data_IF_194738762722
#
_entry.id   IF_194738762722
#
_cell.length_a   1.000
_cell.length_b   1.000
_cell.length_c   1.000
_cell.angle_alpha   90.00
_cell.angle_beta   90.00
_cell.angle_gamma   90.00
#
_symmetry.space_group_name_H-M   'P 1'
#
loop_
_entity.id
_entity.type
_entity.pdbx_description
1 polymer ?
#
# COMPACT_ATOMS: atom_id res chain seq x y z
N UNK A 1 13.45 -18.95 -9.38
CA UNK A 1 14.44 -19.32 -10.64
C UNK A 1 13.41 -19.81 -11.70
N UNK A 2 12.76 -19.06 -12.59
CA UNK A 2 12.11 -19.29 -13.64
C UNK A 2 13.15 -18.23 -14.61
N UNK A 3 13.72 -19.41 -15.32
CA UNK A 3 14.51 -19.06 -16.72
C UNK A 3 13.73 -18.06 -17.55
N UNK A 4 13.44 -16.80 -17.65
CA UNK A 4 12.34 -16.18 -18.97
C UNK A 4 13.14 -16.63 -19.85
N UNK A 5 12.37 -17.44 -20.91
CA UNK A 5 12.57 -17.24 -21.92
C UNK A 5 12.38 -15.86 -23.03
N UNK A 6 13.86 -15.85 -23.73
CA UNK A 6 14.24 -14.58 -24.33
C UNK A 6 13.51 -14.61 -25.79
N UNK A 7 12.22 -13.53 -25.94
CA UNK A 7 12.11 -13.33 -27.18
C UNK A 7 12.71 -13.26 -28.05
N UNK A 8 12.18 -13.92 -29.17
CA UNK A 8 13.21 -14.27 -30.43
C UNK A 8 12.18 -13.25 -31.45
N UNK A 9 12.45 -13.80 -32.60
CA UNK A 9 12.19 -13.26 -34.13
C UNK A 9 10.74 -14.17 -34.35
N UNK A 10 10.88 -15.13 -33.68
CA UNK A 10 9.60 -16.55 -34.08
C UNK A 10 8.52 -16.08 -33.44
N UNK A 11 8.90 -15.50 -32.07
CA UNK A 11 7.33 -14.94 -30.71
C UNK A 11 6.43 -14.65 -31.59
N UNK A 12 5.20 -15.20 -30.85
CA UNK A 12 4.15 -14.41 -31.57
C UNK A 12 3.25 -13.73 -30.26
N UNK A 13 3.34 -12.61 -29.68
CA UNK A 13 2.89 -11.45 -28.95
C UNK A 13 1.34 -11.87 -28.58
N UNK A 14 0.63 -12.08 -27.05
CA UNK A 14 -0.56 -12.13 -27.29
C UNK A 14 -1.44 -11.14 -27.64
N UNK A 15 -2.10 -12.04 -28.10
CA UNK A 15 -3.24 -10.74 -28.07
C UNK A 15 -4.04 -9.83 -27.05
N UNK A 16 -3.92 -8.12 -27.15
CA UNK A 16 -3.99 -7.54 -25.98
C UNK A 16 -5.01 -6.27 -26.56
N UNK A 17 -6.30 -6.77 -26.32
CA UNK A 17 -7.44 -5.64 -27.28
C UNK A 17 -8.12 -4.73 -26.92
N UNK A 18 -7.43 -4.96 -25.07
CA UNK A 18 -8.67 -3.67 -24.28
C UNK A 18 -7.02 -3.24 -23.89
N UNK A 19 -6.02 -2.50 -24.82
CA UNK A 19 -4.97 -2.08 -24.26
C UNK A 19 -5.35 -0.29 -24.46
N UNK A 20 -4.98 0.42 -23.13
CA UNK A 20 -5.19 1.47 -23.03
C UNK A 20 -4.01 2.34 -23.26
N UNK A 21 -4.29 3.74 -23.92
CA UNK A 21 -3.05 4.13 -23.91
C UNK A 21 -3.19 5.84 -23.49
N UNK A 22 -2.50 6.25 -23.28
CA UNK A 22 -2.17 7.85 -22.44
C UNK A 22 -0.97 8.49 -22.96
N UNK A 23 -1.21 9.57 -23.71
CA UNK A 23 0.05 9.99 -23.71
C UNK A 23 0.27 11.61 -22.95
N UNK A 24 1.01 11.85 -22.23
CA UNK A 24 1.86 12.98 -21.85
C UNK A 24 3.51 13.32 -21.73
N UNK A 25 3.64 14.65 -22.45
CA UNK A 25 5.10 14.80 -22.09
C UNK A 25 5.83 14.13 -23.40
N UNK A 26 5.34 13.56 -24.17
CA UNK A 26 6.08 12.81 -24.96
C UNK A 26 6.17 11.44 -24.71
N UNK A 27 5.77 11.28 -23.56
CA UNK A 27 5.36 9.48 -23.04
C UNK A 27 4.42 8.79 -23.41
N UNK A 28 4.11 7.84 -23.50
CA UNK A 28 3.01 6.94 -23.72
C UNK A 28 3.09 5.80 -23.08
N UNK A 29 2.27 5.98 -21.95
CA UNK A 29 1.78 5.17 -20.87
C UNK A 29 0.80 3.75 -21.57
N UNK A 30 1.20 3.09 -21.46
CA UNK A 30 0.44 1.27 -22.09
C UNK A 30 -0.42 0.41 -20.95
N UNK A 31 -0.71 0.74 -20.37
CA UNK A 31 -1.88 0.02 -19.26
C UNK A 31 -2.90 -0.99 -19.86
N UNK A 32 -2.83 -2.08 -19.48
CA UNK A 32 -3.71 -3.41 -19.68
C UNK A 32 -4.40 -3.36 -18.30
N UNK A 33 -5.96 -3.23 -19.10
CA UNK A 33 -7.48 -2.40 -17.92
C UNK A 33 -7.74 -3.82 -17.26
N UNK A 34 -7.15 -5.01 -17.91
CA UNK A 34 -7.32 -6.30 -16.76
C UNK A 34 -6.74 -6.49 -15.89
N UNK A 35 -5.42 -5.69 -15.61
CA UNK A 35 -4.58 -6.83 -14.51
C UNK A 35 -3.95 -5.19 -14.12
N UNK A 36 -2.98 -5.44 -12.83
CA UNK A 36 -2.14 -4.18 -12.45
C UNK A 36 -0.95 -3.81 -13.22
N UNK A 37 -1.40 -3.88 -14.60
CA UNK A 37 0.32 -4.34 -15.34
C UNK A 37 0.27 -2.90 -16.16
N UNK A 38 1.37 -2.06 -16.41
CA UNK A 38 1.54 -1.26 -17.63
C UNK A 38 3.05 -1.17 -17.59
N UNK A 39 3.47 -0.62 -18.83
CA UNK A 39 4.96 -0.23 -19.42
C UNK A 39 4.85 1.33 -20.18
N UNK A 40 6.03 1.94 -19.62
CA UNK A 40 5.99 3.46 -20.50
C UNK A 40 6.35 3.63 -21.73
N UNK A 41 6.73 4.02 -22.79
CA UNK A 41 7.03 3.69 -24.34
C UNK A 41 6.95 5.26 -24.80
N UNK A 42 7.81 4.94 -25.97
CA UNK A 42 7.68 6.46 -26.97
C UNK A 42 6.71 5.91 -28.10
N UNK A 43 6.04 6.71 -28.71
CA UNK A 43 4.74 6.59 -29.40
C UNK A 43 4.89 5.49 -30.70
N UNK A 44 6.15 5.20 -31.27
CA UNK A 44 6.29 4.00 -32.06
C UNK A 44 6.10 2.99 -30.94
N UNK A 45 6.33 2.80 -29.64
CA UNK A 45 6.56 1.50 -29.44
C UNK A 45 4.59 1.10 -28.52
N UNK A 46 4.12 2.32 -28.19
CA UNK A 46 2.51 2.48 -27.95
C UNK A 46 1.67 2.08 -29.25
N UNK A 47 1.89 2.52 -30.62
CA UNK A 47 1.65 1.94 -31.57
C UNK A 47 1.62 0.65 -32.32
N UNK A 48 3.08 0.02 -31.74
CA UNK A 48 3.16 -0.98 -32.01
C UNK A 48 2.24 -2.01 -31.22
N UNK A 49 2.64 -2.22 -29.76
CA UNK A 49 1.44 -2.41 -28.59
C UNK A 49 0.01 -2.48 -29.62
N UNK A 50 -0.45 -1.29 -29.63
CA UNK A 50 -2.09 -1.64 -30.36
C UNK A 50 -1.89 -1.89 -31.55
N UNK A 51 -1.15 -2.59 -32.69
CA UNK A 51 -1.35 -3.62 -33.36
C UNK A 51 -0.87 -4.89 -33.37
N UNK A 52 -0.96 -5.27 -31.82
CA UNK A 52 -0.83 -6.25 -31.90
C UNK A 52 -1.83 -7.21 -31.79
N UNK A 53 -1.76 -8.00 -32.84
CA UNK A 53 -3.12 -9.24 -33.42
C UNK A 53 -3.45 -10.37 -32.81
N UNK A 54 -2.17 -11.10 -32.18
CA UNK A 54 -2.22 -12.05 -31.69
C UNK A 54 -1.99 -13.40 -32.74
N UNK A 55 -1.23 -12.91 -34.20
CA UNK A 55 -0.65 -13.89 -35.04
C UNK A 55 0.37 -13.63 -35.86
N UNK A 56 0.97 -12.27 -36.02
CA UNK A 56 2.24 -12.08 -36.32
C UNK A 56 3.31 -12.39 -35.34
N UNK A 57 4.43 -12.61 -35.78
CA UNK A 57 5.51 -12.61 -35.62
C UNK A 57 6.51 -11.54 -34.90
N UNK A 58 7.67 -11.54 -34.29
CA UNK A 58 8.22 -10.07 -33.83
C UNK A 58 9.00 -10.03 -35.19
N UNK A 59 9.36 -10.91 -36.17
CA UNK A 59 9.91 -10.95 -37.47
C UNK A 59 8.78 -9.91 -38.65
N UNK A 60 7.72 -10.36 -38.37
CA UNK A 60 6.53 -9.42 -39.11
C UNK A 60 6.59 -8.05 -39.02
N UNK A 61 6.55 -7.80 -37.48
CA UNK A 61 6.44 -6.33 -36.88
C UNK A 61 8.10 -5.77 -37.47
N UNK A 62 8.86 -6.68 -37.30
CA UNK A 62 10.20 -5.62 -38.20
C UNK A 62 10.09 -5.68 -39.49
N UNK A 63 10.19 -6.33 -39.87
CA UNK A 63 9.50 -6.07 -41.19
C UNK A 63 9.12 -5.03 -41.94
N UNK A 64 7.88 -5.12 -41.36
CA UNK A 64 6.55 -3.94 -41.39
C UNK A 64 6.85 -2.88 -41.20
N UNK A 65 7.52 -2.56 -39.86
CA UNK A 65 8.72 -1.37 -39.48
C UNK A 65 9.58 -1.05 -40.26
N UNK A 66 10.47 -1.71 -40.68
CA UNK A 66 11.21 -1.34 -41.83
C UNK A 66 10.65 -1.20 -43.20
N UNK A 67 10.21 -1.46 -43.85
CA UNK A 67 8.79 -0.97 -44.64
C UNK A 67 8.62 0.24 -44.74
N UNK A 68 8.22 0.86 -43.97
CA UNK A 68 7.99 1.66 -43.68
C UNK A 68 8.75 3.29 -43.28
N UNK A 69 10.15 2.54 -43.42
CA UNK A 69 11.44 3.52 -42.28
C UNK A 69 11.51 4.02 -41.36
N UNK A 70 10.67 2.69 -40.59
CA UNK A 70 10.60 3.00 -38.63
C UNK A 70 12.03 1.78 -38.26
N UNK A 71 12.76 2.35 -37.16
CA UNK A 71 13.51 1.91 -37.17
C UNK A 71 13.04 0.18 -36.35
N UNK A 72 13.32 -0.81 -36.61
CA UNK A 72 12.99 -2.28 -35.98
C UNK A 72 14.39 -2.76 -34.79
N UNK A 73 14.86 -2.46 -34.57
CA UNK A 73 16.13 -2.94 -34.01
C UNK A 73 15.94 -3.02 -32.14
N UNK A 74 14.24 -2.50 -31.72
CA UNK A 74 13.95 -2.48 -30.30
C UNK A 74 12.69 -2.99 -30.56
N UNK A 75 12.44 -4.05 -31.54
CA UNK A 75 10.57 -5.09 -31.49
C UNK A 75 10.53 -5.80 -30.10
N UNK A 76 11.72 -6.68 -30.24
CA UNK A 76 12.15 -7.78 -29.74
C UNK A 76 11.92 -7.42 -28.01
N UNK A 77 12.94 -6.63 -28.02
CA UNK A 77 13.52 -5.66 -25.96
C UNK A 77 11.83 -5.23 -26.08
N UNK A 78 10.95 -4.37 -26.19
CA UNK A 78 9.70 -4.10 -26.18
C UNK A 78 8.76 -4.71 -25.85
N UNK A 79 8.89 -6.28 -26.38
CA UNK A 79 7.94 -6.83 -26.21
C UNK A 79 8.03 -7.67 -24.60
N UNK A 80 9.68 -8.23 -24.75
CA UNK A 80 10.22 -8.69 -23.54
C UNK A 80 9.72 -7.68 -22.08
N UNK A 81 10.08 -6.55 -22.28
CA UNK A 81 9.09 -5.70 -21.47
C UNK A 81 8.22 -5.81 -21.10
N UNK A 82 7.08 -5.81 -22.05
CA UNK A 82 6.06 -6.17 -21.85
C UNK A 82 5.54 -7.32 -21.29
N UNK A 83 6.19 -7.92 -21.49
CA UNK A 83 6.05 -9.37 -21.36
C UNK A 83 6.54 -10.03 -19.74
N UNK A 84 7.94 -9.41 -19.59
CA UNK A 84 8.35 -9.27 -18.04
C UNK A 84 7.41 -8.27 -17.08
N UNK A 85 6.88 -7.24 -17.54
CA UNK A 85 5.79 -6.41 -16.69
C UNK A 85 4.79 -7.13 -16.83
N UNK A 86 4.01 -7.74 -17.51
CA UNK A 86 2.94 -8.65 -17.22
C UNK A 86 1.77 -8.22 -18.18
N UNK A 87 2.36 -7.28 -19.19
CA UNK A 87 1.25 -6.99 -19.73
C UNK A 87 0.21 -7.34 -20.49
N UNK A 88 0.92 -8.58 -21.18
CA UNK A 88 -0.16 -10.18 -21.55
C UNK A 88 -0.94 -10.38 -20.99
N UNK A 89 -0.96 -10.26 -19.68
CA UNK A 89 -1.76 -11.39 -18.96
C UNK A 89 -3.09 -11.15 -19.08
N UNK A 90 -4.19 -11.66 -18.83
CA UNK A 90 -5.53 -11.58 -18.40
C UNK A 90 -5.75 -12.43 -17.07
N UNK A 91 -7.09 -11.02 -16.04
CA UNK A 91 -6.73 -11.54 -14.77
C UNK A 91 -7.30 -13.66 -15.15
N UNK A 92 -6.19 -14.11 -14.16
CA UNK A 92 -6.89 -15.11 -13.77
C UNK A 92 -7.85 -14.73 -12.67
N UNK A 93 -9.01 -14.58 -13.35
CA UNK A 93 -10.02 -14.55 -12.25
C UNK A 93 -9.64 -16.53 -11.33
N UNK A 94 -9.68 -16.10 -10.14
CA UNK A 94 -9.36 -17.37 -9.49
C UNK A 94 -10.92 -17.89 -10.42
N UNK A 95 -10.66 -19.45 -10.75
CA UNK A 95 -11.46 -20.20 -11.13
C UNK A 95 -12.53 -20.42 -9.55
N UNK A 96 -13.97 -20.12 -9.67
CA UNK A 96 -15.00 -20.29 -8.55
C UNK A 96 -14.36 -21.38 -8.23
N UNK A 97 -14.01 -21.50 -7.02
CA UNK A 97 -13.51 -22.59 -6.55
C UNK A 97 -12.15 -23.19 -6.59
N UNK A 98 -11.51 -22.32 -7.08
CA UNK A 98 -9.85 -22.02 -6.91
C UNK A 98 -9.57 -21.88 -5.17
N UNK A 99 -9.59 -22.35 -4.55
CA UNK A 99 -9.70 -22.20 -2.86
C UNK A 99 -8.14 -21.44 -2.64
N UNK A 100 -8.27 -21.04 -1.45
CA UNK A 100 -7.27 -20.06 -1.12
C UNK A 100 -6.01 -21.23 -0.54
N UNK A 101 -6.38 -22.58 -0.79
CA UNK A 101 -5.22 -23.82 -0.25
C UNK A 101 -3.94 -23.15 -0.88
N UNK A 102 -3.27 -22.92 -0.03
CA UNK A 102 -1.88 -23.03 -0.36
C UNK A 102 -1.08 -21.29 -0.09
N UNK A 103 -2.34 -20.44 -0.02
CA UNK A 103 -1.81 -19.05 -0.08
C UNK A 103 -1.13 -19.07 1.50
N UNK A 104 -0.25 -18.33 1.60
CA UNK A 104 0.02 -18.17 2.94
C UNK A 104 0.06 -16.49 3.00
N UNK A 105 -0.45 -16.07 3.96
CA UNK A 105 -0.70 -14.73 4.37
C UNK A 105 0.50 -14.13 4.94
N UNK A 106 1.13 -13.18 3.97
CA UNK A 106 2.39 -12.16 4.23
C UNK A 106 2.09 -10.94 4.98
N UNK A 107 1.00 -10.33 4.50
CA UNK A 107 0.73 -9.07 5.60
C UNK A 107 -0.69 -8.77 6.26
N UNK A 108 -1.19 -8.72 7.62
CA UNK A 108 -2.09 -7.87 8.08
C UNK A 108 -2.16 -6.55 8.72
N UNK A 109 -2.82 -6.09 8.79
CA UNK A 109 -3.38 -4.42 8.75
C UNK A 109 -4.54 -4.70 10.22
N UNK A 110 -3.93 -5.15 11.53
CA UNK A 110 -4.73 -5.06 12.73
C UNK A 110 -4.94 -3.70 12.78
N UNK A 111 -5.92 -3.16 12.57
CA UNK A 111 -6.77 -1.93 14.22
C UNK A 111 -7.52 -2.76 15.06
N UNK A 112 -6.83 -2.61 16.22
CA UNK A 112 -6.75 -3.23 17.30
C UNK A 112 -7.72 -2.64 18.39
N UNK A 113 -8.32 -1.48 17.63
CA UNK A 113 -9.22 -0.07 18.56
C UNK A 113 -9.72 0.84 17.68
N UNK A 114 -10.75 1.29 17.38
CA UNK A 114 -10.93 2.56 16.47
C UNK A 114 -10.94 3.95 17.21
N UNK A 115 -11.28 3.53 18.88
CA UNK A 115 -10.49 4.70 19.55
C UNK A 115 -9.14 4.80 19.98
N UNK A 116 -9.20 6.61 19.53
CA UNK A 116 -7.64 7.47 19.72
C UNK A 116 -7.98 8.25 20.06
N UNK A 117 -6.95 9.05 20.87
CA UNK A 117 -6.68 10.21 21.37
C UNK A 117 -7.22 11.41 20.96
N UNK A 118 -7.56 11.11 19.49
CA UNK A 118 -7.06 12.58 18.33
C UNK A 118 -8.21 12.47 17.65
N UNK A 119 -9.08 13.54 16.99
CA UNK A 119 -10.06 13.08 15.89
C UNK A 119 -9.75 14.10 15.06
N UNK A 120 -8.45 13.51 14.22
CA UNK A 120 -8.19 14.11 12.97
C UNK A 120 -9.51 14.61 11.88
N UNK A 121 -9.57 15.24 11.31
CA UNK A 121 -10.31 16.16 10.05
C UNK A 121 -10.50 15.44 8.98
N UNK A 122 -9.47 14.55 8.70
CA UNK A 122 -9.59 13.54 7.19
C UNK A 122 -10.03 12.18 7.93
N UNK A 123 -9.71 11.55 9.10
CA UNK A 123 -9.72 10.05 9.54
C UNK A 123 -10.57 9.47 8.44
N UNK A 124 -10.16 8.66 7.83
CA UNK A 124 -10.69 7.78 6.79
C UNK A 124 -11.36 6.70 7.93
N UNK A 125 -10.59 6.21 8.95
CA UNK A 125 -11.68 5.42 9.74
C UNK A 125 -12.72 6.25 11.03
N UNK A 126 -12.36 7.45 10.89
CA UNK A 126 -13.40 8.32 11.60
C UNK A 126 -13.30 7.94 13.00
N UNK A 127 -12.05 7.19 13.14
CA UNK A 127 -11.57 7.21 14.65
C UNK A 127 -12.01 8.41 16.30
N UNK A 128 -12.35 8.15 16.97
CA UNK A 128 -12.27 9.53 17.63
C UNK A 128 -11.73 8.73 19.75
N UNK A 129 -11.83 9.98 20.54
CA UNK A 129 -11.87 10.06 21.67
C UNK A 129 -13.08 9.22 22.50
N UNK A 130 -14.03 9.26 22.01
CA UNK A 130 -15.69 8.41 22.40
C UNK A 130 -15.92 7.35 21.82
N UNK A 131 -15.09 7.06 20.57
CA UNK A 131 -15.26 5.45 19.92
C UNK A 131 -15.14 4.45 21.39
N UNK A 132 -15.73 3.21 21.31
CA UNK A 132 -15.23 2.59 22.99
C UNK A 132 -13.93 1.11 22.12
N UNK A 133 -13.78 0.67 23.15
CA UNK A 133 -12.89 -0.49 22.64
C UNK A 133 -13.88 -2.15 22.59
N UNK A 134 -13.70 -2.40 21.81
CA UNK A 134 -15.25 -3.39 21.43
C UNK A 134 -14.59 -4.94 22.07
N UNK A 135 -13.40 -5.10 22.33
CA UNK A 135 -12.79 -6.62 22.85
C UNK A 135 -11.32 -6.02 23.48
N UNK A 136 -11.62 -7.34 24.47
CA UNK A 136 -9.80 -7.19 25.31
C UNK A 136 -8.91 -7.85 24.42
N UNK A 137 -7.72 -8.36 25.05
CA UNK A 137 -6.26 -8.36 24.69
C UNK A 137 -6.45 -10.44 24.03
N UNK A 138 -6.92 -10.84 25.05
CA UNK A 138 -7.61 -11.88 24.27
C UNK A 138 -8.29 -12.65 23.38
N UNK A 139 -8.99 -12.27 22.86
CA UNK A 139 -10.06 -11.93 21.50
C UNK A 139 -8.30 -12.00 20.22
N UNK A 140 -7.87 -10.89 20.82
CA UNK A 140 -6.70 -10.85 19.84
C UNK A 140 -5.52 -11.79 19.30
N UNK A 141 -5.37 -12.03 20.84
CA UNK A 141 -4.18 -13.42 21.13
C UNK A 141 -4.63 -14.84 20.19
N UNK A 142 -5.93 -15.54 20.93
CA UNK A 142 -6.45 -16.06 19.99
C UNK A 142 -6.56 -16.01 18.33
N UNK A 143 -7.37 -15.00 18.07
CA UNK A 143 -6.91 -14.80 16.40
C UNK A 143 -5.82 -14.74 16.03
N UNK A 144 -4.45 -14.40 16.62
CA UNK A 144 -2.75 -14.39 16.35
C UNK A 144 -2.29 -15.40 16.23
N UNK A 145 -2.81 -16.34 17.10
CA UNK A 145 -2.76 -18.07 17.60
C UNK A 145 -3.25 -18.58 16.22
N UNK A 146 -4.97 -18.43 16.17
CA UNK A 146 -5.51 -19.20 14.95
C UNK A 146 -4.94 -19.05 13.63
N UNK A 147 -4.57 -18.03 13.13
CA UNK A 147 -4.05 -17.34 11.94
C UNK A 147 -2.66 -18.09 11.88
N UNK A 148 -1.99 -18.78 12.59
CA UNK A 148 -0.79 -19.27 12.85
C UNK A 148 -0.06 -19.89 11.63
N UNK A 149 -0.78 -21.28 11.64
CA UNK A 149 -1.11 -22.08 10.42
C UNK A 149 -1.04 -21.63 8.60
N UNK A 150 -1.82 -20.50 8.76
CA UNK A 150 -2.07 -20.02 7.83
C UNK A 150 -0.87 -18.34 6.87
N UNK A 151 -0.37 -18.19 8.21
CA UNK A 151 0.72 -17.17 7.72
C UNK A 151 2.14 -17.52 7.13
N UNK A 152 2.71 -16.64 6.09
CA UNK A 152 3.58 -16.85 6.11
C UNK A 152 5.14 -16.97 7.03
N UNK A 153 6.20 -17.31 6.74
CA UNK A 153 7.41 -16.90 7.68
C UNK A 153 8.19 -15.58 7.72
N UNK A 154 7.31 -14.73 6.83
CA UNK A 154 8.04 -13.47 6.83
C UNK A 154 6.43 -12.27 7.05
N UNK A 155 5.51 -13.00 7.89
CA UNK A 155 4.50 -12.39 7.92
C UNK A 155 4.92 -11.07 9.05
N UNK A 156 4.19 -10.43 8.34
CA UNK A 156 3.72 -8.62 8.60
C UNK A 156 2.62 -8.17 9.56
N UNK A 157 2.97 -7.99 10.62
CA UNK A 157 1.46 -7.09 11.51
C UNK A 157 1.42 -5.95 11.65
N UNK A 158 0.80 -5.12 11.38
CA UNK A 158 1.06 -3.75 11.09
C UNK A 158 -0.14 -3.05 12.00
N UNK A 159 0.14 -2.57 13.27
CA UNK A 159 -0.66 -2.68 14.65
C UNK A 159 -0.88 -1.28 14.15
N UNK A 160 -2.59 -1.07 14.42
CA UNK A 160 -3.11 0.80 13.66
C UNK A 160 -4.34 0.89 14.32
N UNK A 161 -5.40 1.27 13.48
CA UNK A 161 -6.77 1.44 14.65
C UNK A 161 -6.81 3.01 14.36
N UNK A 162 -7.62 3.38 15.05
CA UNK A 162 -7.71 5.08 15.74
C UNK A 162 -5.86 5.30 16.15
N UNK A 163 -5.85 4.90 17.47
CA UNK A 163 -4.53 4.93 17.99
C UNK A 163 -4.28 3.67 18.79
N UNK A 164 -3.62 2.44 18.88
CA UNK A 164 -3.17 1.14 19.19
C UNK A 164 -2.71 0.74 20.30
N UNK A 165 -1.77 2.77 21.00
CA UNK A 165 -1.26 2.27 22.21
C UNK A 165 -2.54 2.97 23.22
N UNK A 166 -4.05 3.27 22.85
CA UNK A 166 -5.18 3.22 23.57
C UNK A 166 -5.51 2.22 24.62
N UNK A 167 -5.21 0.61 23.33
CA UNK A 167 -5.59 -0.16 24.17
C UNK A 167 -4.73 -0.85 24.87
N UNK A 168 -6.15 -1.26 26.72
CA UNK A 168 -5.00 -1.75 27.30
C UNK A 168 -4.79 -2.88 27.04
N UNK A 169 -4.94 -3.97 26.33
CA UNK A 169 -3.90 -5.08 25.82
C UNK A 169 -2.97 -5.04 24.65
N UNK A 170 -2.49 -3.41 24.92
CA UNK A 170 -1.53 -3.14 23.40
C UNK A 170 -0.10 -3.92 23.62
N UNK A 171 0.22 -4.06 24.87
CA UNK A 171 1.39 -4.71 24.66
C UNK A 171 1.49 -6.26 24.82
N UNK A 172 0.63 -6.74 25.81
CA UNK A 172 0.13 -8.35 25.47
C UNK A 172 -0.13 -8.80 24.24
N UNK A 173 -0.82 -8.31 23.10
CA UNK A 173 -0.96 -9.03 21.76
C UNK A 173 0.39 -8.27 20.96
N UNK A 174 1.03 -7.70 21.36
CA UNK A 174 2.35 -7.11 20.33
C UNK A 174 3.45 -8.16 21.16
N UNK A 175 3.41 -8.31 22.50
CA UNK A 175 4.03 -9.66 22.66
C UNK A 175 3.80 -10.86 22.49
N UNK A 176 2.50 -11.16 22.21
CA UNK A 176 2.05 -12.34 21.84
C UNK A 176 2.44 -12.90 20.20
N UNK A 177 2.35 -11.37 19.20
CA UNK A 177 2.78 -10.98 18.03
C UNK A 177 3.93 -11.29 17.78
N UNK A 178 4.98 -11.19 18.54
CA UNK A 178 6.31 -11.59 18.73
C UNK A 178 6.80 -12.91 18.89
N UNK A 179 6.29 -13.25 20.36
CA UNK A 179 6.40 -14.94 20.31
C UNK A 179 5.96 -15.72 18.97
N UNK A 180 5.06 -15.29 18.16
CA UNK A 180 4.61 -16.21 17.02
C UNK A 180 5.64 -15.65 16.27
N UNK A 181 6.53 -15.13 15.73
CA UNK A 181 7.78 -14.54 14.94
C UNK A 181 7.28 -13.90 14.24
N UNK A 182 6.23 -13.01 14.50
CA UNK A 182 5.55 -12.17 13.37
C UNK A 182 6.65 -10.57 13.52
N UNK A 183 6.59 -10.04 11.96
CA UNK A 183 6.97 -9.04 12.54
C UNK A 183 6.44 -7.81 12.49
N UNK A 184 6.68 -6.91 13.42
CA UNK A 184 5.45 -5.92 14.04
C UNK A 184 5.93 -4.51 13.58
N UNK A 185 4.93 -3.91 13.12
CA UNK A 185 5.10 -2.57 12.51
C UNK A 185 3.84 -1.45 13.64
N UNK A 186 4.33 -0.43 14.21
CA UNK A 186 3.32 0.29 14.01
C UNK A 186 3.10 1.50 13.45
N UNK A 187 2.18 1.95 13.21
CA UNK A 187 1.39 3.22 13.03
C UNK A 187 0.88 3.93 14.26
N UNK A 188 1.38 4.89 14.31
CA UNK A 188 1.02 5.69 15.88
C UNK A 188 0.53 6.93 15.37
N UNK A 189 -0.01 7.90 15.88
CA UNK A 189 0.13 9.29 16.19
C UNK A 189 1.25 9.98 17.32
N UNK A 190 1.73 9.16 17.86
CA UNK A 190 3.29 9.41 18.50
C UNK A 190 2.90 10.52 19.78
N UNK A 191 1.48 11.33 19.98
CA UNK A 191 1.44 11.93 20.83
C UNK A 191 1.70 11.54 21.79
N UNK A 192 1.58 10.25 22.78
CA UNK A 192 2.04 10.08 24.06
C UNK A 192 3.04 9.10 24.00
N UNK A 193 4.60 9.36 23.65
CA UNK A 193 5.36 8.12 23.86
C UNK A 193 6.12 8.63 25.22
N UNK A 194 6.30 8.16 25.74
CA UNK A 194 7.18 7.94 26.88
C UNK A 194 8.25 6.80 27.19
N UNK A 195 8.68 6.91 27.90
CA UNK A 195 10.42 6.34 27.73
C UNK A 195 9.59 4.85 28.27
N UNK A 196 9.54 4.03 28.92
CA UNK A 196 9.12 2.95 28.96
C UNK A 196 7.98 2.45 27.60
N UNK A 197 7.35 3.00 26.73
CA UNK A 197 7.07 2.93 25.35
C UNK A 197 7.38 2.92 24.57
N UNK A 198 8.55 4.13 24.54
CA UNK A 198 10.07 3.91 23.52
C UNK A 198 10.94 2.42 23.21
N UNK A 199 10.96 2.32 24.98
CA UNK A 199 11.60 1.01 24.91
C UNK A 199 11.44 -0.30 24.71
N UNK A 200 9.51 -0.67 24.46
CA UNK A 200 9.39 -1.60 24.55
C UNK A 200 8.86 -1.06 22.61
N UNK A 201 8.65 -0.18 22.05
CA UNK A 201 8.89 0.11 20.85
C UNK A 201 10.31 -0.25 20.06
N UNK A 202 11.47 -0.06 21.04
CA UNK A 202 12.28 -0.45 20.42
C UNK A 202 12.64 -2.38 20.40
N UNK A 203 11.99 -2.60 21.03
CA UNK A 203 12.43 -4.71 21.42
C UNK A 203 11.18 -5.42 20.33
N UNK A 204 10.13 -4.62 20.48
CA UNK A 204 9.33 -5.26 19.78
C UNK A 204 8.73 -4.78 18.56
N UNK A 205 8.97 -3.79 17.71
CA UNK A 205 8.73 -3.20 16.30
C UNK A 205 10.12 -3.12 15.69
N UNK A 206 10.29 -3.78 14.12
CA UNK A 206 11.11 -3.20 13.52
C UNK A 206 11.19 -1.73 12.87
N UNK A 207 9.91 -1.13 13.22
CA UNK A 207 9.77 -0.05 12.55
C UNK A 207 8.57 0.81 13.05
N UNK A 208 8.58 1.88 13.33
CA UNK A 208 7.53 2.99 13.72
C UNK A 208 7.09 4.02 12.39
N UNK A 209 5.43 3.91 12.41
CA UNK A 209 5.51 4.70 10.93
C UNK A 209 4.75 6.01 12.40
N UNK A 210 4.72 7.24 11.70
CA UNK A 210 4.67 8.36 12.70
C UNK A 210 3.79 9.35 11.74
N UNK A 211 2.62 9.73 12.17
CA UNK A 211 1.97 10.84 11.64
C UNK A 211 2.35 11.85 12.13
N UNK A 212 2.61 13.16 10.77
CA UNK A 212 3.30 14.73 11.34
C UNK A 212 2.72 15.17 9.44
N UNK A 213 1.93 15.80 9.96
CA UNK A 213 1.27 16.31 8.66
C UNK A 213 1.82 17.81 8.36
N UNK A 214 2.68 18.75 9.23
CA UNK A 214 2.84 19.82 9.20
C UNK A 214 4.38 20.13 9.66
N UNK A 215 5.09 21.34 9.69
CA UNK A 215 6.57 21.62 10.13
C UNK A 215 6.62 22.43 11.06
N UNK A 216 4.94 23.14 12.24
CA UNK A 216 4.96 23.33 13.18
C UNK A 216 3.30 23.29 13.75
N UNK A 217 3.26 23.55 14.93
CA UNK A 217 1.90 23.77 15.47
C UNK A 217 0.84 24.34 14.74
N UNK A 218 1.35 25.41 14.01
CA UNK A 218 0.02 26.14 13.29
C UNK A 218 -0.29 25.18 12.08
N UNK A 219 0.24 24.69 11.55
CA UNK A 219 -0.07 23.97 10.01
C UNK A 219 -0.42 22.18 10.58
N UNK A 220 0.40 21.68 11.39
CA UNK A 220 -0.01 20.32 12.03
C UNK A 220 -1.39 20.40 12.40
N UNK A 221 -1.87 21.22 13.41
CA UNK A 221 -3.18 21.34 14.23
C UNK A 221 -4.05 21.43 13.62
N UNK A 222 -4.19 22.13 11.73
CA UNK A 222 -5.31 22.14 10.75
C UNK A 222 -6.10 21.04 10.85
N UNK A 223 -5.31 19.68 10.43
CA UNK A 223 -5.95 18.48 10.54
C UNK A 223 -5.79 17.52 11.08
N UNK A 224 -4.83 17.97 12.61
CA UNK A 224 -4.56 16.70 13.64
C UNK A 224 -5.06 17.04 15.46
N UNK A 225 -5.62 18.48 15.00
CA UNK A 225 -6.15 19.20 16.51
C UNK A 225 -4.66 19.71 17.27
N UNK A 226 -4.66 20.67 17.89
CA UNK A 226 -3.95 21.48 18.98
C UNK A 226 -3.15 20.89 19.89
N UNK A 227 -2.32 21.21 19.84
CA UNK A 227 -1.31 20.85 21.28
C UNK A 227 -0.32 19.74 21.31
N UNK A 228 -0.33 19.24 19.69
CA UNK A 228 0.43 17.64 19.28
C UNK A 228 1.57 17.97 18.95
N UNK A 229 1.99 18.81 18.10
CA UNK A 229 3.42 19.05 17.00
C UNK A 229 4.53 18.51 18.32
N UNK A 230 4.53 19.16 19.32
CA UNK A 230 5.59 19.29 20.12
C UNK A 230 5.70 17.53 20.65
N UNK A 231 5.05 17.30 21.03
CA UNK A 231 4.64 15.87 21.25
C UNK A 231 5.14 14.87 20.34
N UNK A 232 4.92 14.53 18.94
CA UNK A 232 4.99 13.76 18.17
C UNK A 232 6.62 14.30 17.89
N UNK A 233 6.63 15.54 17.54
CA UNK A 233 8.05 15.28 17.47
C UNK A 233 9.48 14.93 18.99
N UNK A 234 8.69 15.01 20.16
CA UNK A 234 9.65 14.57 21.63
C UNK A 234 9.42 12.68 21.28
N UNK A 235 8.43 12.12 20.80
CA UNK A 235 8.10 10.87 20.48
C UNK A 235 9.02 10.43 19.40
N UNK A 236 9.08 10.94 18.08
CA UNK A 236 10.16 10.96 17.02
C UNK A 236 11.67 10.62 17.93
N UNK A 237 12.06 12.19 18.12
CA UNK A 237 13.39 12.22 19.22
C UNK A 237 13.55 10.74 20.33
N UNK A 238 12.66 10.50 20.95
CA UNK A 238 12.71 9.10 21.91
C UNK A 238 12.96 7.69 21.24
N UNK A 239 12.12 7.60 20.05
CA UNK A 239 12.77 6.35 19.61
C UNK A 239 13.54 5.99 18.80
N UNK A 240 14.29 7.83 18.23
CA UNK A 240 15.43 7.96 17.51
C UNK A 240 16.79 7.32 18.39
N UNK A 241 16.91 7.90 19.52
CA UNK A 241 17.35 7.95 20.24
C UNK A 241 17.75 6.74 20.59
N UNK A 242 16.84 5.23 20.83
CA UNK A 242 16.98 3.86 20.95
C UNK A 242 17.18 3.44 19.22
N UNK A 243 16.93 4.15 18.57
CA UNK A 243 17.84 3.58 16.96
C UNK A 243 16.50 2.77 16.48
N UNK A 244 15.67 3.13 17.14
CA UNK A 244 14.29 2.66 16.38
C UNK A 244 14.11 3.44 14.77
N UNK A 245 14.02 2.38 13.72
CA UNK A 245 13.48 3.52 12.80
C UNK A 245 12.51 3.91 12.54
N UNK A 246 11.99 5.35 12.07
CA UNK A 246 11.07 5.86 11.91
C UNK A 246 10.91 5.91 11.10
N UNK A 247 9.51 6.09 10.31
CA UNK A 247 8.84 6.57 8.88
C UNK A 247 7.77 7.41 9.14
N UNK A 248 8.22 9.13 9.46
CA UNK A 248 7.24 9.79 9.28
C UNK A 248 6.47 9.97 8.14
N UNK A 249 4.87 9.79 8.26
CA UNK A 249 4.05 9.43 7.06
C UNK A 249 3.45 10.95 7.55
N UNK A 250 3.53 11.64 6.22
CA UNK A 250 2.61 12.66 5.67
C UNK A 250 1.30 12.67 5.14
N UNK A 251 -0.02 12.89 5.54
CA UNK A 251 -0.97 13.38 5.12
C UNK A 251 -0.76 14.05 4.09
N UNK A 252 -0.61 14.50 3.07
CA UNK A 252 -0.89 14.98 1.98
C UNK A 252 -2.05 15.99 1.23
N UNK A 253 -2.56 17.23 1.92
CA UNK A 253 -3.36 18.26 1.42
C UNK A 253 -3.07 19.08 0.34
N UNK A 254 -3.67 20.06 -0.34
CA UNK A 254 -3.64 20.83 -1.18
C UNK A 254 -2.59 22.15 -0.19
N UNK A 255 -3.92 22.29 0.77
CA UNK A 255 -2.70 23.67 1.67
C UNK A 255 -1.47 23.25 1.91
N UNK A 256 -1.42 21.30 2.31
CA UNK A 256 -0.42 20.97 2.83
C UNK A 256 0.95 20.89 2.13
N UNK A 257 0.70 21.22 0.71
CA UNK A 257 2.25 20.71 -0.12
C UNK A 257 2.79 21.87 -0.23
N UNK A 258 2.95 23.05 0.00
CA UNK A 258 4.13 24.06 0.20
C UNK A 258 4.76 23.48 1.20
N UNK A 259 4.43 23.29 2.81
CA UNK A 259 5.19 22.77 3.57
C UNK A 259 6.09 21.55 3.95
N UNK A 260 6.44 20.61 2.79
CA UNK A 260 6.74 19.67 2.28
C UNK A 260 7.80 19.87 3.06
N UNK A 261 9.08 20.44 2.41
CA UNK A 261 10.36 20.98 2.85
C UNK A 261 10.93 21.20 3.90
N UNK A 262 9.66 22.14 4.46
CA UNK A 262 9.79 22.82 5.76
C UNK A 262 9.99 21.33 7.11
N UNK A 263 8.92 20.17 6.53
CA UNK A 263 8.49 19.22 7.48
C UNK A 263 9.87 18.61 7.58
N UNK A 264 10.77 18.21 6.13
CA UNK A 264 12.21 17.28 6.06
C UNK A 264 13.30 18.62 6.92
N UNK A 265 13.49 20.20 7.30
CA UNK A 265 14.05 20.59 7.84
C UNK A 265 13.72 20.73 9.50
N UNK A 266 12.59 20.07 10.05
CA UNK A 266 12.49 20.01 11.55
C UNK A 266 12.85 18.63 11.91
N UNK A 267 12.98 17.92 11.13
CA UNK A 267 13.31 16.55 11.67
C UNK A 267 14.76 16.06 11.26
N UNK A 268 15.57 15.29 12.33
CA UNK A 268 16.43 14.84 12.37
C UNK A 268 16.86 13.96 10.84
N UNK A 269 18.39 14.75 10.62
CA UNK A 269 19.17 13.94 9.38
C UNK A 269 19.68 12.40 10.17
N UNK A 270 18.59 11.60 9.88
CA UNK A 270 20.08 10.32 10.25
C UNK A 270 18.85 9.27 9.52
N UNK A 271 20.07 8.23 9.01
CA UNK A 271 19.12 6.95 8.27
C UNK A 271 18.23 5.94 8.66
N UNK A 272 18.18 6.49 9.95
CA UNK A 272 17.15 5.73 10.43
C UNK A 272 15.88 6.25 10.83
N UNK A 273 15.72 7.32 9.98
CA UNK A 273 14.31 8.15 9.83
C UNK A 273 14.25 8.16 8.42
N UNK A 274 12.98 8.31 7.65
CA UNK A 274 12.83 8.65 6.32
C UNK A 274 11.38 8.81 6.51
N UNK A 275 11.10 10.48 5.10
CA UNK A 275 9.62 10.67 5.01
C UNK A 275 9.00 10.24 4.23
N UNK A 276 7.77 9.89 4.33
CA UNK A 276 6.80 9.21 3.02
C UNK A 276 5.81 10.35 3.05
N UNK A 277 5.22 10.01 1.86
CA UNK A 277 4.17 11.00 1.84
C UNK A 277 2.73 9.83 1.20
N UNK A 278 1.68 10.46 1.54
CA UNK A 278 0.31 9.51 1.07
C UNK A 278 -0.86 10.73 0.86
N UNK A 279 -1.58 10.16 -0.35
CA UNK A 279 -2.32 11.90 -0.35
C UNK A 279 -3.46 11.28 0.44
N UNK A 280 -4.26 12.66 0.91
CA UNK A 280 -5.21 12.33 1.82
C UNK A 280 -6.29 12.03 0.56
N UNK A 281 -6.86 11.07 1.12
CA UNK A 281 -8.06 10.47 0.52
C UNK A 281 -9.08 10.42 0.93
N UNK A 282 -10.06 10.67 0.15
CA UNK A 282 -11.82 11.61 0.51
C UNK A 282 -12.82 10.21 1.04
N UNK A 283 -12.47 9.90 2.08
CA UNK A 283 -12.67 8.50 2.94
C UNK A 283 -13.38 8.68 4.26
N UNK A 284 -14.17 8.35 5.14
CA UNK A 284 -14.59 8.75 6.45
C UNK A 284 -15.02 10.21 6.38
N UNK A 285 -14.38 11.04 7.83
CA UNK A 285 -14.35 12.29 7.95
C UNK A 285 -13.51 13.22 6.71
N UNK A 286 -12.46 12.53 5.96
CA UNK A 286 -12.21 13.03 4.75
C UNK A 286 -12.68 13.10 3.41
N UNK A 287 -13.63 13.06 3.91
CA UNK A 287 -14.80 13.05 2.47
C UNK A 287 -15.35 14.29 2.59
N UNK A 288 -15.39 15.15 4.06
CA UNK A 288 -15.95 16.33 4.59
C UNK A 288 -15.32 17.50 3.70
N UNK A 289 -13.49 16.67 3.49
CA UNK A 289 -12.45 17.76 2.86
C UNK A 289 -12.52 17.61 1.83
N UNK A 290 -12.72 16.92 0.89
CA UNK A 290 -12.65 16.39 -0.38
C UNK A 290 -12.01 17.12 -1.04
N UNK A 291 -12.29 18.55 -1.16
CA UNK A 291 -11.74 19.83 -2.00
C UNK A 291 -10.12 20.22 -1.51
N UNK A 292 -9.43 19.29 -0.37
CA UNK A 292 -8.40 19.39 0.05
C UNK A 292 -7.54 18.33 -0.47
N UNK A 293 -8.13 17.36 -0.85
CA UNK A 293 -7.29 16.47 -1.60
C UNK A 293 -6.80 16.64 -2.95
N UNK A 294 -5.21 16.28 -2.91
CA UNK A 294 -4.72 16.60 -3.89
C UNK A 294 -4.97 15.85 -5.31
N UNK A 295 -4.87 16.32 -6.54
CA UNK A 295 -5.62 15.49 -7.74
C UNK A 295 -4.08 14.21 -8.06
N UNK A 296 -4.29 13.43 -8.50
CA UNK A 296 -2.93 12.71 -9.15
C UNK A 296 -2.33 13.64 -9.43
N UNK A 297 -1.95 14.10 -10.69
CA UNK A 297 -1.10 15.41 -10.96
C UNK A 297 -0.13 16.21 -9.68
N UNK A 298 -0.79 16.74 -8.93
CA UNK A 298 -0.06 17.14 -8.21
C UNK A 298 0.72 16.25 -7.07
N UNK A 299 0.14 15.69 -6.75
CA UNK A 299 0.87 14.56 -5.74
C UNK A 299 1.67 13.51 -6.59
N UNK A 300 1.23 12.86 -7.62
CA UNK A 300 2.61 11.87 -8.38
C UNK A 300 3.67 13.36 -9.20
N UNK A 301 3.35 14.76 -9.06
CA UNK A 301 4.34 15.41 -9.72
C UNK A 301 5.12 15.67 -8.11
N UNK A 302 4.80 15.88 -7.57
CA UNK A 302 4.98 15.93 -6.04
C UNK A 302 6.38 14.88 -5.67
N UNK A 303 5.27 14.21 -5.63
CA UNK A 303 6.05 12.52 -5.14
C UNK A 303 7.40 12.08 -6.12
N UNK A 304 7.14 12.44 -7.14
CA UNK A 304 8.03 12.23 -8.41
C UNK A 304 9.53 13.21 -8.04
N UNK A 305 9.06 14.11 -7.87
CA UNK A 305 10.37 15.50 -7.48
C UNK A 305 10.68 15.16 -5.92
N UNK A 306 10.41 14.65 -4.85
CA UNK A 306 10.85 14.22 -3.41
C UNK A 306 10.92 12.85 -3.00
N UNK A 307 11.81 11.48 -4.41
CA UNK A 307 12.09 10.63 -4.20
C UNK A 307 11.39 9.85 -4.04
N UNK A 308 9.57 9.30 -4.25
CA UNK A 308 8.69 8.88 -4.15
C UNK A 308 8.43 8.62 -6.05
N UNK A 309 7.45 7.90 -5.98
CA UNK A 309 7.57 6.97 -7.10
C UNK A 309 7.77 5.95 -7.63
N UNK A 310 6.92 4.78 -8.24
CA UNK A 310 7.79 3.56 -8.75
C UNK A 310 8.98 4.00 -9.36
N UNK A 311 10.28 3.80 -9.03
CA UNK A 311 11.36 4.03 -9.94
C UNK A 311 11.37 2.29 -11.01
N UNK A 312 10.49 3.06 -12.11
CA UNK A 312 10.66 1.95 -13.03
C UNK A 312 12.57 1.11 -13.22
N UNK A 313 12.84 0.70 -12.91
CA UNK A 313 13.93 -0.05 -13.44
C UNK A 313 13.28 -1.48 -14.15
N UNK A 314 14.21 -0.72 -15.42
CA UNK A 314 14.03 -2.10 -16.72
C UNK A 314 14.03 -3.51 -15.95
N UNK A 315 13.14 -4.66 -16.00
CA UNK A 315 13.22 -5.58 -15.82
C UNK A 315 13.11 -6.01 -14.36
N UNK A 316 12.43 -5.10 -13.57
CA UNK A 316 11.90 -5.19 -12.16
C UNK A 316 10.38 -5.06 -12.80
N UNK A 317 9.30 -6.07 -12.29
CA UNK A 317 8.00 -6.40 -11.84
C UNK A 317 7.60 -5.48 -10.85
N UNK A 318 6.55 -4.40 -11.71
CA UNK A 318 6.26 -3.32 -10.30
C UNK A 318 4.89 -4.84 -9.44
N UNK A 319 5.75 -4.60 -8.27
CA UNK A 319 4.70 -5.64 -7.43
C UNK A 319 3.55 -4.23 -7.42
N UNK A 320 2.11 -4.54 -7.47
CA UNK A 320 1.02 -4.09 -7.79
C UNK A 320 0.77 -4.48 -6.41
N UNK A 321 -0.52 -3.32 -5.60
CA UNK A 321 -1.20 -3.67 -4.22
C UNK A 321 -1.44 -4.80 -4.40
N UNK A 322 -1.54 -5.69 -3.15
CA UNK A 322 -1.56 -6.63 -2.81
C UNK A 322 -3.09 -6.77 -1.90
N UNK A 323 -3.71 -6.04 -2.10
CA UNK A 323 -5.05 -6.04 -1.78
C UNK A 323 -6.09 -7.20 -1.52
N UNK A 324 -5.85 -8.15 -1.52
CA UNK A 324 -7.18 -9.70 -1.51
C UNK A 324 -5.98 -10.29 -1.44
N UNK A 325 -4.88 -10.18 -2.03
CA UNK A 325 -4.00 -11.23 -2.50
C UNK A 325 -2.99 -12.25 -1.91
N UNK A 326 -2.33 -11.03 -0.65
CA UNK A 326 -1.49 -11.40 0.45
C UNK A 326 -1.61 -10.61 1.64
N UNK A 327 -2.28 -8.98 1.22
CA UNK A 327 -2.38 -8.58 2.67
C UNK A 327 -4.13 -8.56 2.75
N UNK A 328 -4.14 -8.41 3.89
CA UNK A 328 -5.49 -8.12 4.49
C UNK A 328 -5.59 -6.67 5.58
N UNK A 329 -6.92 -6.66 5.78
CA UNK A 329 -6.76 -5.40 7.15
C UNK A 329 -8.08 -6.01 8.28
N UNK A 330 -8.01 -6.08 9.07
CA UNK A 330 -8.79 -6.73 10.46
C UNK A 330 -8.85 -5.40 11.32
N UNK A 331 -10.42 -5.54 11.17
CA UNK A 331 -10.86 -4.02 12.16
C UNK A 331 -10.83 -4.72 13.66
N UNK A 332 -11.46 -3.75 14.49
CA UNK A 332 -11.45 -4.03 15.82
C UNK A 332 -12.67 -4.47 16.21
N UNK A 333 -13.71 -4.87 15.17
CA UNK A 333 -14.73 -5.79 15.57
C UNK A 333 -14.66 -7.47 15.02
N UNK A 334 -13.17 -7.18 14.35
CA UNK A 334 -13.21 -8.63 13.96
C UNK A 334 -13.38 -8.94 12.41
N UNK A 335 -14.13 -8.21 11.78
CA UNK A 335 -14.13 -7.72 10.45
C UNK A 335 -12.93 -7.83 9.62
N UNK A 336 -12.98 -8.56 8.57
CA UNK A 336 -12.15 -8.77 7.48
C UNK A 336 -11.95 -8.05 6.11
N UNK A 337 -11.27 -7.10 5.46
CA UNK A 337 -11.39 -6.29 4.62
C UNK A 337 -10.45 -6.88 3.53
N UNK A 338 -10.24 -6.70 2.60
CA UNK A 338 -8.86 -6.56 1.03
C UNK A 338 -8.08 -6.06 1.74
N UNK A 339 -8.14 -4.65 2.27
CA UNK A 339 -7.16 -3.17 2.30
C UNK A 339 -7.62 -2.50 3.42
N UNK A 340 -7.09 -1.98 4.56
CA UNK A 340 -7.21 -0.87 5.38
C UNK A 340 -8.00 0.32 4.94
N UNK A 341 -8.07 0.96 3.52
CA UNK A 341 -9.00 1.85 2.86
C UNK A 341 -10.31 1.46 2.32
N UNK A 342 -10.60 -0.30 2.51
CA UNK A 342 -11.55 -0.67 2.12
C UNK A 342 -13.03 -0.95 3.14
N UNK A 343 -12.54 -0.37 4.65
CA UNK A 343 -13.79 -0.82 5.60
C UNK A 343 -14.89 -0.76 5.42
N UNK A 344 -15.93 -0.91 4.67
CA UNK A 344 -16.92 -0.41 3.63
C UNK A 344 -17.70 -1.80 4.33
N UNK A 345 -18.42 -1.86 4.51
CA UNK A 345 -19.70 -3.18 4.19
C UNK A 345 -19.52 -3.54 3.42
N UNK A 346 -19.71 -3.40 1.93
CA UNK A 346 -19.63 -3.72 0.47
C UNK A 346 -18.85 -4.68 0.25
N UNK A 347 -17.31 -4.53 1.02
CA UNK A 347 -16.14 -5.21 0.63
C UNK A 347 -15.68 -5.92 2.39
N UNK A 348 -16.69 -6.60 3.15
CA UNK A 348 -16.11 -7.31 4.13
C UNK A 348 -16.06 -8.55 3.66
N UNK A 349 -15.14 -9.20 3.99
CA UNK A 349 -14.90 -10.65 3.29
C UNK A 349 -15.64 -11.59 4.79
N UNK A 350 -15.58 -11.55 5.89
CA UNK A 350 -16.21 -12.32 6.81
C UNK A 350 -16.06 -11.59 8.26
N UNK A 351 -15.90 -12.04 9.07
CA UNK A 351 -15.36 -12.06 10.57
C UNK A 351 -14.48 -12.93 11.17
N UNK A 352 -13.04 -12.79 11.89
CA UNK A 352 -12.49 -13.52 12.23
C UNK A 352 -12.17 -14.22 13.51
N UNK A 353 -13.14 -13.44 14.05
CA UNK A 353 -13.79 -13.96 15.04
C UNK A 353 -14.98 -14.88 15.26
N UNK A 354 -15.45 -15.49 14.54
CA UNK A 354 -16.67 -16.12 14.19
C UNK A 354 -16.81 -16.68 13.01
N UNK A 355 -16.36 -16.57 12.04
CA UNK A 355 -15.66 -17.45 10.83
C UNK A 355 -14.48 -18.25 10.80
N UNK A 356 -14.73 -19.45 10.10
CA UNK A 356 -13.48 -20.11 10.22
C UNK A 356 -12.27 -19.06 8.91
N UNK A 357 -11.43 -19.54 8.64
CA UNK A 357 -10.37 -19.04 7.56
C UNK A 357 -10.91 -19.19 6.43
N UNK A 358 -10.97 -20.86 6.22
CA UNK A 358 -11.79 -21.39 4.77
C UNK A 358 -12.89 -20.18 4.54
N UNK A 359 -14.06 -19.82 5.30
CA UNK A 359 -15.10 -19.36 4.71
C UNK A 359 -14.35 -18.07 4.51
N UNK A 360 -14.18 -17.54 5.45
CA UNK A 360 -13.73 -15.65 4.65
C UNK A 360 -12.97 -15.68 3.46
N UNK A 361 -12.39 -16.96 3.04
CA UNK A 361 -11.54 -17.04 1.82
C UNK A 361 -12.16 -17.90 0.39
N UNK A 362 -13.19 -18.60 1.24
CA UNK A 362 -13.95 -19.76 -0.11
C UNK A 362 -14.60 -19.29 -0.89
N UNK A 363 -15.65 -18.00 -0.39
CA UNK A 363 -16.91 -17.49 -1.33
C UNK A 363 -16.94 -16.23 -1.53
N UNK A 364 -15.85 -16.04 -2.78
CA UNK A 364 -16.55 -14.32 -3.20
C UNK A 364 -17.50 -15.13 -4.30
N UNK A 365 -19.00 -14.80 -4.12
CA UNK A 365 -19.93 -14.68 -4.77
C UNK A 365 -19.59 -13.24 -5.39
N UNK A 366 -19.21 -13.62 -7.33
CA UNK A 366 -19.23 -12.31 -8.25
C UNK A 366 -19.84 -10.98 -6.91
N UNK A 367 -19.09 -10.40 -7.16
CA UNK A 367 -19.69 -8.56 -6.97
C UNK A 367 -20.19 -8.16 -8.34
N UNK A 368 -22.28 -7.81 -7.84
CA UNK A 368 -22.72 -7.83 -9.48
C UNK A 368 -22.49 -6.87 -10.16
N UNK A 369 -22.17 -6.85 -11.19
CA UNK A 369 -21.45 -5.90 -12.27
C UNK A 369 -22.60 -4.56 -12.26
#
# INVERSE_FOLDING_TARGET
>A
MTTESRIDNDWVPPLLPELEVIEREGRWLCLNPRVPSWIVTRRPGALLLKMIDGESSVGDYQRLLDAHGIPSAGVAELFQVAMTARLFESPTVPRVGESWHGRKLSAIYLHLTNRCNLQCSYCYRESSPQLPIHHDASRFIAMLEYLKPYTSPHMEITFSGGEPTMHPGFREVVETSTHLGYRNVLLTNATRITDPLADFIHEHFRRAKISLDGPNEEIHSQTRGKGNFSNVIRGIEKLLARGVRVVVQVTLSKSGLPYVDEIRRVLPETPNLRVVYTPLFPMGRGAEVADEAPDNDDFYGFSTAHGGGTRYAPGRPSRGCHAGAGSLSIADTGDVYPCHLFHFDAFRLGNVFHDSFENIFSETESVPT
#
